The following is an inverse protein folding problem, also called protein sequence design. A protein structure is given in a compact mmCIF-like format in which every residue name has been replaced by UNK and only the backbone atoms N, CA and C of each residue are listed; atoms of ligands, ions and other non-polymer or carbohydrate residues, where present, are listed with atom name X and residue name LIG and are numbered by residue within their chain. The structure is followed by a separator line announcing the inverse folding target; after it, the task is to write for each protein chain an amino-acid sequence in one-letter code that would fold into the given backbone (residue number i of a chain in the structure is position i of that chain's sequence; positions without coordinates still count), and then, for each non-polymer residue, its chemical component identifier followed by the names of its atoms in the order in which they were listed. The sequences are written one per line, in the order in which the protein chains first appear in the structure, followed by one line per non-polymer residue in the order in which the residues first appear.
data_IF_139016064841
#
_entry.id   IF_139016064841
#
_cell.length_a   1.000
_cell.length_b   1.000
_cell.length_c   1.000
_cell.angle_alpha   90.00
_cell.angle_beta   90.00
_cell.angle_gamma   90.00
#
_symmetry.space_group_name_H-M   'P 1'
#
loop_
_entity.id
_entity.type
_entity.pdbx_description
1 polymer ?
#
# COMPACT_ATOMS: atom_id res chain seq x y z
N UNK A 1 11.79 26.27 -13.17
CA UNK A 1 10.96 26.73 -11.80
C UNK A 1 11.60 26.99 -10.75
N UNK A 2 11.68 27.52 -9.60
CA UNK A 2 12.71 28.05 -8.64
C UNK A 2 11.53 27.37 -7.73
N UNK A 3 12.65 26.86 -6.70
CA UNK A 3 11.75 25.75 -5.55
C UNK A 3 12.64 26.32 -4.11
N UNK A 4 11.68 27.11 -3.38
CA UNK A 4 12.55 27.04 -1.99
C UNK A 4 12.34 26.05 -1.32
N UNK A 5 13.31 25.83 -0.78
CA UNK A 5 13.41 24.06 0.65
C UNK A 5 13.77 24.67 1.54
N UNK A 6 13.07 24.35 2.86
CA UNK A 6 12.90 24.57 4.16
C UNK A 6 14.94 24.12 4.48
N UNK A 7 15.49 25.18 5.41
CA UNK A 7 16.54 24.73 6.09
C UNK A 7 17.31 22.78 6.15
N UNK A 8 16.42 22.06 6.57
CA UNK A 8 16.14 21.25 6.87
C UNK A 8 16.69 20.39 4.96
N UNK A 9 15.20 20.75 4.91
CA UNK A 9 15.34 19.97 3.52
C UNK A 9 16.62 20.02 2.38
N UNK A 10 16.77 21.56 2.23
CA UNK A 10 18.10 22.05 1.73
C UNK A 10 19.60 21.43 2.61
N UNK A 11 19.74 20.96 3.95
CA UNK A 11 20.87 20.15 4.19
C UNK A 11 20.99 18.57 3.92
N UNK A 12 19.90 18.06 3.88
CA UNK A 12 19.73 16.55 3.47
C UNK A 12 19.97 16.87 1.68
N UNK A 13 19.44 17.49 0.97
CA UNK A 13 19.92 17.51 -0.28
C UNK A 13 21.32 17.60 -0.33
N UNK A 14 22.35 18.71 0.22
CA UNK A 14 23.52 18.44 0.27
C UNK A 14 23.85 17.41 0.83
N UNK A 15 23.89 16.95 1.62
CA UNK A 15 24.34 16.00 2.24
C UNK A 15 24.34 14.30 0.64
N UNK A 16 23.31 14.50 0.57
CA UNK A 16 23.05 13.35 -0.86
C UNK A 16 24.34 13.38 -2.04
N UNK A 17 23.92 14.89 -2.32
CA UNK A 17 24.94 15.59 -3.69
C UNK A 17 26.59 15.13 -2.82
N UNK A 18 27.01 15.65 -1.63
CA UNK A 18 28.51 15.82 -1.01
C UNK A 18 28.69 14.02 -0.98
N UNK A 19 27.64 12.66 -0.90
CA UNK A 19 28.03 11.59 -0.94
C UNK A 19 28.02 11.04 -2.33
N UNK A 20 28.01 12.00 -3.11
CA UNK A 20 28.60 11.34 -4.55
C UNK A 20 27.30 10.46 -5.15
N UNK A 21 26.46 10.45 -4.52
CA UNK A 21 25.39 9.50 -5.21
C UNK A 21 24.31 10.25 -6.57
N UNK A 22 24.45 11.53 -6.04
CA UNK A 22 23.53 12.41 -7.14
C UNK A 22 24.80 13.30 -7.48
N UNK A 23 24.41 13.75 -8.88
CA UNK A 23 25.36 15.39 -9.27
C UNK A 23 25.18 16.45 -8.88
N UNK A 24 23.77 16.52 -8.53
CA UNK A 24 22.92 17.85 -8.49
C UNK A 24 22.22 17.86 -7.78
N UNK A 25 21.99 18.95 -7.26
CA UNK A 25 20.31 19.62 -5.92
C UNK A 25 18.94 18.79 -7.24
N UNK A 26 19.19 19.05 -8.32
CA UNK A 26 18.02 19.03 -9.08
C UNK A 26 17.78 17.88 -9.38
N UNK A 27 18.61 16.83 -9.20
CA UNK A 27 18.88 15.41 -9.56
C UNK A 27 17.86 14.39 -7.98
N UNK A 28 18.21 15.06 -6.71
CA UNK A 28 17.92 14.70 -6.07
C UNK A 28 16.10 14.76 -5.70
N UNK A 29 16.09 16.20 -6.07
CA UNK A 29 14.67 16.74 -6.03
C UNK A 29 13.71 15.64 -7.32
N UNK A 30 14.18 15.16 -8.64
CA UNK A 30 13.58 14.99 -9.30
C UNK A 30 13.26 13.32 -8.80
N UNK A 31 14.23 13.25 -8.35
CA UNK A 31 14.10 11.59 -7.37
C UNK A 31 12.95 11.30 -6.64
N UNK A 32 12.68 12.28 -5.88
CA UNK A 32 11.87 12.42 -4.44
C UNK A 32 10.80 12.96 -5.23
N UNK A 33 10.58 14.27 -5.95
CA UNK A 33 9.28 13.93 -6.56
C UNK A 33 8.67 12.65 -7.55
N UNK A 34 9.06 12.00 -7.82
CA UNK A 34 9.25 10.55 -8.80
C UNK A 34 9.05 9.61 -7.52
N UNK A 35 9.17 9.77 -6.75
CA UNK A 35 9.02 8.45 -5.41
C UNK A 35 7.39 8.61 -4.85
N UNK A 36 7.19 10.17 -4.50
CA UNK A 36 6.27 10.82 -4.48
C UNK A 36 4.96 10.02 -5.49
N UNK A 37 5.30 10.55 -6.18
CA UNK A 37 4.44 10.02 -7.71
C UNK A 37 4.23 8.66 -7.63
N UNK A 38 4.83 8.08 -7.78
CA UNK A 38 4.80 6.62 -7.34
C UNK A 38 3.91 6.43 -6.02
N UNK A 39 4.34 6.61 -5.03
CA UNK A 39 3.71 6.14 -3.86
C UNK A 39 1.79 6.72 -4.22
N UNK A 40 2.04 8.07 -4.85
CA UNK A 40 0.19 8.34 -4.94
C UNK A 40 -0.59 7.75 -5.78
N UNK A 41 0.28 7.01 -7.21
CA UNK A 41 -0.11 6.24 -8.12
C UNK A 41 -0.85 4.66 -6.73
N UNK A 42 0.24 4.58 -6.72
CA UNK A 42 -0.05 3.45 -5.41
C UNK A 42 -0.80 3.29 -4.74
N UNK A 43 -1.15 4.48 -3.71
CA UNK A 43 -2.09 4.53 -3.11
C UNK A 43 -3.68 4.87 -4.10
N UNK A 44 -3.66 5.44 -5.32
CA UNK A 44 -5.06 5.57 -5.91
C UNK A 44 -5.41 3.95 -6.06
N UNK A 45 -4.49 3.23 -7.11
CA UNK A 45 -4.98 2.39 -7.29
C UNK A 45 -5.72 1.11 -6.20
N UNK A 46 -4.76 1.15 -4.68
CA UNK A 46 -5.03 0.97 -3.72
C UNK A 46 -6.62 1.51 -3.13
N UNK A 47 -6.61 2.00 -3.14
CA UNK A 47 -8.12 2.77 -2.79
C UNK A 47 -8.80 2.58 -3.59
N UNK A 48 -8.87 2.45 -4.95
CA UNK A 48 -10.06 1.64 -6.09
C UNK A 48 -9.97 0.11 -6.04
N UNK A 49 -9.20 -0.34 -5.81
CA UNK A 49 -9.03 -2.16 -5.50
C UNK A 49 -10.12 -2.13 -4.25
N UNK A 50 -10.17 -1.00 -2.86
CA UNK A 50 -10.78 -1.45 -2.08
C UNK A 50 -12.20 -1.06 -2.03
N UNK A 51 -12.38 0.52 -3.02
CA UNK A 51 -13.81 0.38 -3.26
C UNK A 51 -14.79 -0.76 -3.94
N UNK A 52 -13.93 -1.67 -4.89
CA UNK A 52 -14.26 -2.24 -5.89
C UNK A 52 -14.46 -3.70 -5.02
N UNK A 53 -13.82 -4.07 -3.58
CA UNK A 53 -13.83 -4.93 -2.39
C UNK A 53 -15.64 -4.93 -1.76
N UNK A 54 -15.20 -3.79 -1.70
CA UNK A 54 -16.52 -3.05 -0.96
C UNK A 54 -17.72 -3.14 -1.44
N UNK A 55 -17.70 -2.62 -2.70
CA UNK A 55 -19.45 -2.84 -3.44
C UNK A 55 -19.20 -4.38 -3.74
N UNK A 56 -18.76 -5.33 -3.65
CA UNK A 56 -19.18 -6.32 -4.18
C UNK A 56 -19.37 -7.11 -3.04
N UNK A 57 -19.07 -6.63 -1.64
CA UNK A 57 -19.39 -6.94 -0.39
C UNK A 57 -21.24 -6.47 0.14
N UNK A 58 -21.32 -5.48 -0.65
CA UNK A 58 -22.78 -4.43 -0.91
C UNK A 58 -23.67 -5.05 -1.15
N UNK A 59 -22.83 -5.40 -2.75
CA UNK A 59 -24.28 -6.58 -3.62
C UNK A 59 -24.11 -8.07 -3.17
N UNK A 60 -23.17 -8.59 -2.64
CA UNK A 60 -23.62 -9.96 -2.00
C UNK A 60 -24.41 -9.50 -0.82
N UNK A 61 -24.54 -8.36 -0.13
CA UNK A 61 -25.44 -8.54 1.13
C UNK A 61 -27.00 -8.24 0.68
N UNK A 62 -27.11 -7.44 -0.55
CA UNK A 62 -28.32 -6.85 -1.01
C UNK A 62 -28.93 -8.39 -2.03
N UNK A 63 -27.84 -9.55 -2.40
CA UNK A 63 -28.16 -10.14 -2.89
C UNK A 63 -28.66 -11.58 -2.37
N UNK A 64 -28.09 -11.25 -0.84
CA UNK A 64 -28.68 -12.51 0.24
C UNK A 64 -27.59 -13.29 0.16
N UNK A 65 -26.09 -13.10 -0.43
CA UNK A 65 -24.97 -14.13 -0.24
C UNK A 65 -24.10 -13.60 1.05
N UNK A 66 -24.83 -13.96 2.24
CA UNK A 66 -24.36 -13.75 3.31
C UNK A 66 -24.19 -14.53 4.41
N UNK A 67 -23.78 -15.22 5.31
CA UNK A 67 -23.39 -16.25 6.10
C UNK A 67 -22.98 -16.05 7.98
N UNK A 68 -23.40 -16.55 8.65
CA UNK A 68 -23.05 -16.38 10.14
C UNK A 68 -21.60 -16.28 10.27
N UNK A 69 -21.14 -15.06 10.71
CA UNK A 69 -19.67 -15.22 11.04
C UNK A 69 -19.28 -16.43 12.09
N UNK A 70 -19.80 -16.88 12.77
CA UNK A 70 -19.37 -18.02 14.26
C UNK A 70 -19.87 -19.49 12.98
N UNK A 71 -20.85 -19.98 11.97
CA UNK A 71 -20.52 -20.83 11.45
C UNK A 71 -18.90 -20.65 10.33
N UNK A 72 -18.96 -19.41 10.35
CA UNK A 72 -17.85 -19.52 8.77
C UNK A 72 -16.66 -19.98 9.68
N UNK A 73 -16.06 -19.20 11.11
CA UNK A 73 -15.11 -19.75 11.40
C UNK A 73 -14.85 -20.82 12.23
N UNK A 74 -16.35 -21.72 12.69
CA UNK A 74 -16.22 -23.19 13.01
C UNK A 74 -15.44 -23.78 11.45
N UNK A 75 -16.05 -23.86 10.68
CA UNK A 75 -15.88 -24.10 9.42
C UNK A 75 -14.33 -24.51 9.18
N UNK A 76 -13.56 -22.77 9.24
CA UNK A 76 -12.50 -22.92 9.34
C UNK A 76 -11.44 -23.42 9.75
N UNK A 77 -11.98 -23.46 11.31
CA UNK A 77 -11.17 -24.23 12.66
C UNK A 77 -11.12 -25.74 12.31
N UNK A 78 -12.31 -26.65 11.88
CA UNK A 78 -12.47 -27.94 11.28
C UNK A 78 -11.72 -28.45 10.58
N UNK A 79 -11.54 -27.15 9.36
CA UNK A 79 -11.08 -27.31 8.14
C UNK A 79 -9.12 -27.59 8.34
N UNK A 80 -8.45 -26.54 8.62
CA UNK A 80 -6.96 -26.36 9.87
C UNK A 80 -7.14 -27.55 10.90
N UNK A 81 -7.61 -28.46 11.23
CA UNK A 81 -7.59 -29.65 12.39
C UNK A 81 -7.64 -30.65 11.14
N UNK A 82 -8.65 -30.64 10.02
CA UNK A 82 -8.47 -31.84 8.72
C UNK A 82 -6.94 -32.13 8.39
N UNK A 83 -6.70 -30.17 8.29
CA UNK A 83 -4.88 -30.67 7.48
C UNK A 83 -3.59 -30.99 8.43
N UNK A 84 -4.05 -30.72 9.59
CA UNK A 84 -2.50 -30.94 10.21
C UNK A 84 -2.88 -32.81 10.68
N UNK A 85 -4.12 -33.17 10.79
CA UNK A 85 -3.79 -34.76 10.52
C UNK A 85 -3.68 -35.29 9.52
N UNK A 86 -3.67 -34.84 8.24
CA UNK A 86 -3.39 -35.65 7.30
C UNK A 86 -1.68 -35.16 6.86
N UNK A 87 -0.88 -34.13 7.72
CA UNK A 87 0.10 -33.82 7.19
C UNK A 87 1.09 -34.76 8.20
N UNK A 88 0.39 -34.87 9.48
CA UNK A 88 1.45 -35.67 10.33
C UNK A 88 1.21 -37.15 10.97
#
# INVERSE_FOLDING_TARGET
MNVSLTPELENIVQLKVKGGLYNSASEVVREGIRLLHQRDEMREKKLESLRIEIQKGIDDLEGGRIRDGNEVMSEFKDRLLRMKRQNG
#
